data_IF_180648097400
#
_entry.id   IF_180648097400
#
_cell.length_a   1.000
_cell.length_b   1.000
_cell.length_c   1.000
_cell.angle_alpha   90.00
_cell.angle_beta   90.00
_cell.angle_gamma   90.00
#
_symmetry.space_group_name_H-M   'P 1'
#
loop_
_entity.id
_entity.type
_entity.pdbx_description
1 polymer ?
#
# COMPACT_ATOMS: atom_id res chain seq x y z
N UNK A 1 6.36 42.24 5.71
CA UNK A 1 7.30 41.18 5.21
C UNK A 1 8.34 42.63 4.97
N UNK A 2 9.40 41.99 5.73
CA UNK A 2 10.89 42.75 4.69
C UNK A 2 11.29 42.42 3.57
N UNK A 3 12.06 43.47 2.47
CA UNK A 3 12.54 43.52 1.42
C UNK A 3 13.44 42.12 1.06
N UNK A 4 12.76 41.38 0.24
CA UNK A 4 14.05 39.77 -0.07
C UNK A 4 15.61 40.31 -0.19
N UNK A 5 15.77 41.48 -0.25
CA UNK A 5 17.47 42.42 -0.48
C UNK A 5 17.71 42.92 0.40
N UNK A 6 19.07 42.94 0.84
CA UNK A 6 20.12 43.62 1.59
C UNK A 6 20.41 44.98 0.89
N UNK A 7 20.68 45.84 1.61
CA UNK A 7 21.11 46.86 1.27
C UNK A 7 21.84 47.27 0.23
N UNK A 8 22.88 45.70 -0.11
CA UNK A 8 24.00 45.51 -1.18
C UNK A 8 23.59 45.03 -2.28
N UNK A 9 22.12 44.39 -2.64
CA UNK A 9 21.65 43.95 -3.54
C UNK A 9 21.29 42.65 -3.45
N UNK A 10 22.46 42.32 -2.35
CA UNK A 10 22.39 40.76 -2.47
C UNK A 10 20.74 40.28 -1.48
N UNK A 11 20.85 38.41 -2.06
CA UNK A 11 19.88 37.91 -1.27
C UNK A 11 19.65 38.40 0.29
N UNK A 12 18.18 37.84 1.17
CA UNK A 12 18.56 37.96 2.33
C UNK A 12 18.31 36.56 2.53
N UNK A 13 18.85 35.58 3.39
CA UNK A 13 18.79 34.37 4.04
C UNK A 13 17.17 34.06 4.21
N UNK A 14 16.47 35.00 5.27
CA UNK A 14 15.25 34.85 6.13
C UNK A 14 14.99 36.24 5.94
N UNK A 15 13.47 36.31 6.06
CA UNK A 15 12.71 37.60 5.71
C UNK A 15 11.92 37.61 6.89
N UNK A 16 12.38 38.73 7.83
CA UNK A 16 11.28 39.58 9.35
C UNK A 16 10.05 39.95 8.85
N UNK A 17 8.63 39.24 9.59
CA UNK A 17 7.74 39.50 9.25
C UNK A 17 6.84 39.84 11.34
N UNK A 18 5.86 40.76 11.04
CA UNK A 18 5.32 40.60 12.79
C UNK A 18 3.87 40.59 11.99
N UNK A 19 4.07 39.39 13.06
CA UNK A 19 2.49 38.78 13.44
C UNK A 19 2.17 39.01 14.90
N UNK A 20 0.65 39.57 15.42
CA UNK A 20 0.45 39.89 16.51
C UNK A 20 1.31 40.49 17.46
N UNK A 21 2.06 41.65 17.54
CA UNK A 21 3.42 42.20 18.26
C UNK A 21 4.57 41.56 18.13
N UNK A 22 4.63 40.15 17.38
CA UNK A 22 5.76 39.42 17.82
C UNK A 22 6.36 39.48 16.13
N UNK A 23 7.96 39.80 16.56
CA UNK A 23 8.59 39.49 15.46
C UNK A 23 8.72 38.13 15.60
N UNK A 24 8.73 37.54 13.91
CA UNK A 24 8.92 36.17 13.28
C UNK A 24 10.02 36.09 11.95
N UNK A 25 10.54 34.82 11.87
CA UNK A 25 11.20 34.86 10.27
C UNK A 25 10.96 33.73 9.84
N UNK A 26 10.69 33.93 8.52
CA UNK A 26 11.30 32.84 7.58
C UNK A 26 11.62 32.83 6.17
N UNK A 27 11.87 31.58 5.92
CA UNK A 27 12.86 31.10 4.89
C UNK A 27 12.82 32.07 3.78
N UNK A 28 13.71 32.81 3.13
CA UNK A 28 13.70 33.94 1.85
C UNK A 28 13.77 32.49 0.39
N UNK A 29 12.41 32.61 -0.30
CA UNK A 29 12.20 31.64 -1.19
C UNK A 29 13.14 32.01 -2.26
N UNK A 30 13.51 33.08 -2.78
CA UNK A 30 14.52 33.35 -3.37
C UNK A 30 15.89 33.33 -3.33
N UNK A 31 16.02 33.41 -2.57
CA UNK A 31 17.14 32.61 -1.56
C UNK A 31 17.42 31.42 -1.70
N UNK A 32 16.53 30.22 -1.19
CA UNK A 32 16.78 29.14 -1.61
C UNK A 32 16.40 28.54 -2.97
N UNK A 33 16.16 29.62 -3.83
CA UNK A 33 16.07 28.99 -4.69
C UNK A 33 17.42 29.15 -5.88
N UNK A 34 18.67 29.82 -5.69
CA UNK A 34 19.86 30.15 -5.68
C UNK A 34 20.65 29.31 -5.50
N UNK A 35 20.29 28.43 -4.14
CA UNK A 35 20.94 26.76 -3.79
C UNK A 35 20.84 25.35 -4.60
N UNK A 36 21.74 24.66 -4.62
CA UNK A 36 21.45 23.85 -4.76
C UNK A 36 20.97 22.60 -4.43
N UNK A 37 20.16 23.19 -4.09
CA UNK A 37 18.75 22.02 -2.73
C UNK A 37 17.71 21.19 -4.38
N UNK A 38 17.54 19.91 -4.05
CA UNK A 38 17.17 19.09 -4.86
C UNK A 38 16.22 18.20 -4.26
N UNK A 39 15.59 17.42 -5.07
CA UNK A 39 14.95 16.73 -4.59
C UNK A 39 14.24 15.59 -6.02
N UNK A 40 14.56 14.69 -5.93
CA UNK A 40 14.06 13.41 -7.35
C UNK A 40 13.82 12.49 -6.45
N UNK A 41 12.77 11.78 -7.32
CA UNK A 41 12.29 10.67 -7.38
C UNK A 41 11.90 9.75 -8.66
N UNK A 42 12.30 8.65 -8.77
CA UNK A 42 12.22 7.89 -9.72
C UNK A 42 11.52 6.09 -9.91
N UNK A 43 11.14 5.79 -10.40
CA UNK A 43 11.21 3.97 -10.19
C UNK A 43 10.78 3.44 -11.55
N UNK A 44 11.27 2.42 -11.99
CA UNK A 44 10.97 1.51 -13.02
C UNK A 44 9.97 0.31 -12.65
N UNK A 45 9.06 -0.20 -13.41
CA UNK A 45 8.18 -0.83 -12.97
C UNK A 45 7.96 -2.14 -14.17
N UNK A 46 7.68 -3.25 -13.75
CA UNK A 46 7.41 -4.41 -14.94
C UNK A 46 6.16 -5.09 -14.48
N UNK A 47 5.37 -5.09 -15.19
CA UNK A 47 4.31 -5.82 -15.41
C UNK A 47 4.15 -6.87 -16.01
N UNK A 48 3.49 -8.10 -15.18
CA UNK A 48 3.01 -8.82 -16.72
C UNK A 48 1.82 -9.54 -15.62
N UNK A 49 0.84 -9.51 -17.32
CA UNK A 49 -0.76 -10.55 -16.61
C UNK A 49 -1.20 -11.52 -17.68
N UNK A 50 -1.18 -12.92 -17.21
CA UNK A 50 -1.34 -13.78 -17.98
C UNK A 50 -2.98 -14.37 -17.53
N UNK A 51 -3.68 -14.71 -19.10
CA UNK A 51 -4.88 -15.30 -18.28
C UNK A 51 -5.21 -16.33 -19.39
N UNK A 52 -5.79 -17.70 -18.56
CA UNK A 52 -6.35 -18.86 -19.39
C UNK A 52 -7.96 -18.55 -19.70
N UNK A 53 -8.59 -18.83 -20.95
CA UNK A 53 -10.10 -19.52 -20.82
C UNK A 53 -9.76 -20.52 -21.37
N UNK A 54 -10.70 -21.84 -20.95
CA UNK A 54 -10.35 -23.04 -21.65
C UNK A 54 -11.87 -23.69 -21.73
N UNK A 55 -12.49 -23.74 -22.29
CA UNK A 55 -13.83 -24.14 -22.83
C UNK A 55 -13.68 -25.99 -22.48
N UNK A 56 -14.01 -26.55 -21.61
CA UNK A 56 -13.82 -28.04 -21.63
C UNK A 56 -14.98 -28.43 -22.14
N UNK A 57 -15.96 -28.30 -21.78
CA UNK A 57 -17.21 -28.60 -22.78
C UNK A 57 -18.42 -26.92 -22.82
N UNK A 58 -19.28 -27.58 -23.29
CA UNK A 58 -20.32 -26.38 -23.29
C UNK A 58 -20.73 -25.80 -22.24
N UNK A 59 -20.59 -26.24 -20.83
CA UNK A 59 -21.11 -26.19 -19.76
C UNK A 59 -20.09 -25.88 -18.70
N UNK A 60 -18.69 -26.36 -18.67
CA UNK A 60 -17.67 -25.90 -18.18
C UNK A 60 -16.66 -25.43 -18.92
N UNK A 61 -16.23 -24.45 -17.94
CA UNK A 61 -15.12 -23.29 -18.48
C UNK A 61 -14.19 -23.22 -16.91
N UNK A 62 -12.82 -23.42 -17.83
CA UNK A 62 -11.49 -23.34 -16.83
C UNK A 62 -11.23 -21.85 -16.97
N UNK A 63 -10.93 -20.73 -15.96
CA UNK A 63 -10.08 -19.81 -15.99
C UNK A 63 -8.84 -19.57 -15.34
N UNK A 64 -7.96 -19.46 -15.61
CA UNK A 64 -6.88 -19.16 -15.13
C UNK A 64 -6.27 -17.61 -15.19
N UNK A 65 -5.70 -17.01 -14.48
CA UNK A 65 -4.92 -15.42 -14.09
C UNK A 65 -3.72 -15.73 -12.97
N UNK A 66 -2.74 -15.15 -13.82
CA UNK A 66 -1.40 -14.97 -13.10
C UNK A 66 -0.78 -13.35 -13.33
N UNK A 67 -0.99 -12.90 -12.26
CA UNK A 67 -0.07 -11.86 -12.41
C UNK A 67 1.38 -11.40 -11.79
N UNK A 68 2.03 -10.74 -12.31
CA UNK A 68 3.41 -10.41 -11.44
C UNK A 68 3.47 -9.21 -11.75
N UNK A 69 4.07 -8.09 -11.03
CA UNK A 69 4.63 -6.91 -11.07
C UNK A 69 6.03 -6.88 -10.09
N UNK A 70 6.61 -6.55 -10.61
CA UNK A 70 7.88 -5.83 -10.03
C UNK A 70 8.34 -4.43 -9.97
N UNK A 71 8.74 -3.61 -8.81
CA UNK A 71 8.73 -1.98 -8.95
C UNK A 71 10.46 -1.72 -8.09
N UNK A 72 10.93 -1.25 -8.76
CA UNK A 72 12.10 -0.97 -8.05
C UNK A 72 12.14 1.09 -8.12
N UNK A 73 12.33 1.24 -6.96
CA UNK A 73 11.93 2.54 -6.65
C UNK A 73 13.38 3.45 -6.09
N UNK A 74 13.92 4.73 -6.42
CA UNK A 74 15.14 5.50 -6.16
C UNK A 74 14.55 7.01 -5.67
N UNK A 75 15.15 7.92 -5.05
CA UNK A 75 15.24 9.14 -4.74
C UNK A 75 16.07 9.69 -3.90
N UNK A 76 16.08 10.98 -4.17
CA UNK A 76 17.31 11.60 -3.35
C UNK A 76 16.64 12.86 -3.05
N UNK A 77 17.01 13.38 -1.72
CA UNK A 77 16.59 14.78 -1.45
C UNK A 77 18.05 15.16 -0.48
N UNK A 78 18.58 16.22 -1.72
CA UNK A 78 19.41 17.50 -0.76
C UNK A 78 19.42 18.63 -0.33
N UNK A 79 20.12 18.95 0.15
CA UNK A 79 19.75 20.46 1.35
C UNK A 79 21.10 20.81 1.30
N UNK A 80 21.23 21.87 1.04
CA UNK A 80 22.28 22.88 0.34
C UNK A 80 23.07 23.17 1.75
N UNK A 81 24.06 22.84 2.02
CA UNK A 81 24.86 23.59 3.27
C UNK A 81 24.18 24.85 4.05
N UNK A 82 23.94 25.97 2.73
CA UNK A 82 23.87 27.23 2.92
C UNK A 82 22.22 27.07 3.07
N UNK A 83 21.63 26.16 2.96
CA UNK A 83 19.83 26.50 2.73
C UNK A 83 19.66 26.57 4.38
N UNK A 84 18.70 27.24 4.55
CA UNK A 84 18.54 27.43 5.71
C UNK A 84 16.93 26.48 6.17
N UNK A 85 16.88 26.07 5.69
CA UNK A 85 15.89 24.39 5.82
C UNK A 85 17.30 23.25 6.16
N UNK A 86 18.24 23.38 6.62
CA UNK A 86 19.10 22.21 7.58
C UNK A 86 19.18 22.71 9.06
N UNK A 87 18.78 21.07 9.44
CA UNK A 87 18.56 21.69 11.00
C UNK A 87 19.38 21.55 11.85
N UNK A 88 20.71 21.06 11.74
CA UNK A 88 21.99 20.73 12.03
C UNK A 88 22.39 22.25 12.68
N UNK A 89 22.49 22.63 14.28
CA UNK A 89 23.42 23.51 14.56
C UNK A 89 25.10 23.35 13.93
N UNK A 90 25.43 24.48 13.07
CA UNK A 90 27.08 24.30 12.80
C UNK A 90 27.88 23.89 14.01
N UNK A 91 28.68 23.06 14.19
CA UNK A 91 29.57 22.51 14.77
C UNK A 91 31.03 23.32 14.45
N UNK A 92 31.90 23.59 15.17
CA UNK A 92 33.30 24.35 14.66
C UNK A 92 33.80 23.86 13.18
N UNK A 93 33.84 25.24 12.21
CA UNK A 93 34.40 25.39 11.30
C UNK A 93 33.04 24.79 10.15
N UNK A 94 31.39 24.98 10.73
CA UNK A 94 30.29 24.30 9.91
C UNK A 94 30.36 22.63 8.71
N UNK A 95 31.23 22.00 9.33
CA UNK A 95 31.68 20.72 8.71
C UNK A 95 30.23 19.75 8.51
N UNK A 96 28.89 20.08 9.48
CA UNK A 96 27.97 19.40 9.21
C UNK A 96 27.17 19.62 8.91
N UNK A 97 27.00 20.70 8.01
CA UNK A 97 26.05 21.58 7.55
C UNK A 97 25.67 21.07 6.16
N UNK A 98 24.61 20.91 5.85
CA UNK A 98 23.79 19.96 4.41
C UNK A 98 23.56 18.94 4.66
N UNK A 99 22.63 18.00 3.63
CA UNK A 99 21.85 16.85 4.09
C UNK A 99 22.01 16.14 2.72
N UNK A 100 21.96 14.83 3.09
CA UNK A 100 21.66 14.27 1.46
C UNK A 100 20.34 13.02 2.46
N UNK A 101 19.90 12.79 1.57
CA UNK A 101 18.56 11.55 1.88
C UNK A 101 18.51 10.89 0.25
N UNK A 102 19.00 9.34 0.97
CA UNK A 102 18.85 8.29 -0.08
C UNK A 102 17.98 7.52 0.22
N UNK A 103 16.63 7.10 -0.88
CA UNK A 103 15.95 6.49 -0.67
C UNK A 103 15.85 5.15 -1.51
N UNK A 104 15.92 3.79 -1.04
CA UNK A 104 15.85 2.85 -2.58
C UNK A 104 14.71 1.81 -1.69
N UNK A 105 13.98 1.44 -2.96
CA UNK A 105 13.11 0.51 -2.74
C UNK A 105 12.96 -0.54 -3.64
N UNK A 106 12.34 -1.61 -3.20
CA UNK A 106 12.42 -2.78 -4.46
C UNK A 106 10.59 -3.92 -3.47
N UNK A 107 9.69 -3.85 -4.30
CA UNK A 107 9.08 -4.45 -4.12
C UNK A 107 8.59 -5.72 -5.38
N UNK A 108 7.81 -6.81 -4.66
CA UNK A 108 7.54 -8.02 -5.90
C UNK A 108 6.05 -8.20 -5.33
N UNK A 109 4.84 -8.13 -6.34
CA UNK A 109 3.97 -8.51 -5.84
C UNK A 109 3.13 -9.50 -6.79
N UNK A 110 2.78 -11.19 -6.03
CA UNK A 110 2.41 -12.05 -7.65
C UNK A 110 0.61 -11.91 -6.92
N UNK A 111 0.03 -12.32 -7.83
CA UNK A 111 -1.44 -13.02 -7.75
C UNK A 111 -1.28 -14.45 -9.01
N UNK A 112 -1.98 -15.42 -8.02
CA UNK A 112 -2.49 -16.42 -8.70
C UNK A 112 -3.81 -17.15 -8.58
N UNK A 113 -4.91 -16.79 -9.47
CA UNK A 113 -5.96 -17.71 -9.44
C UNK A 113 -6.62 -18.56 -10.58
N UNK A 114 -7.27 -19.60 -10.05
CA UNK A 114 -8.04 -20.47 -11.15
C UNK A 114 -9.44 -20.54 -10.90
N UNK A 115 -10.10 -20.21 -11.34
CA UNK A 115 -11.55 -21.08 -11.29
C UNK A 115 -12.17 -21.74 -12.02
N UNK A 116 -13.81 -22.56 -11.69
CA UNK A 116 -13.94 -23.89 -12.08
C UNK A 116 -15.18 -23.12 -12.64
N UNK A 117 -16.15 -22.97 -13.66
CA UNK A 117 -17.20 -22.16 -13.64
C UNK A 117 -17.71 -24.13 -14.04
N UNK A 118 -19.20 -24.01 -13.95
CA UNK A 118 -20.45 -24.80 -14.28
C UNK A 118 -21.63 -23.77 -14.96
N UNK A 119 -22.25 -23.93 -16.00
CA UNK A 119 -23.27 -23.03 -16.18
C UNK A 119 -24.54 -23.76 -17.37
N UNK A 120 -25.47 -24.39 -16.61
CA UNK A 120 -25.83 -25.02 -17.45
C UNK A 120 -27.43 -24.62 -17.52
N UNK A 121 -28.57 -24.49 -18.86
CA UNK A 121 -30.24 -23.77 -18.69
C UNK A 121 -30.67 -25.11 -19.37
N UNK A 122 -31.27 -25.71 -18.32
CA UNK A 122 -32.20 -27.05 -18.97
C UNK A 122 -33.38 -26.78 -18.78
N UNK A 123 -34.88 -26.89 -19.56
CA UNK A 123 -36.44 -26.84 -18.96
C UNK A 123 -36.12 -25.42 -18.98
N UNK A 124 -37.01 -25.54 -17.36
CA UNK A 124 -37.57 -23.98 -16.37
C UNK A 124 -35.99 -23.95 -15.41
N UNK A 125 -34.86 -24.43 -15.66
CA UNK A 125 -34.00 -24.53 -14.85
C UNK A 125 -32.39 -23.47 -15.04
N UNK A 126 -32.05 -22.62 -14.34
CA UNK A 126 -30.76 -22.20 -14.69
C UNK A 126 -29.50 -22.18 -13.73
N UNK A 127 -28.62 -22.64 -13.54
CA UNK A 127 -27.75 -23.02 -12.62
C UNK A 127 -26.48 -22.61 -13.32
N UNK A 128 -25.82 -22.22 -12.18
CA UNK A 128 -24.49 -21.29 -12.11
C UNK A 128 -23.72 -21.66 -11.05
N UNK A 129 -22.65 -22.26 -11.33
CA UNK A 129 -21.83 -22.76 -10.24
C UNK A 129 -20.54 -22.41 -10.32
N UNK A 130 -19.41 -21.97 -9.25
CA UNK A 130 -18.40 -21.85 -9.37
C UNK A 130 -17.14 -22.59 -7.88
N UNK A 131 -16.56 -22.88 -8.34
CA UNK A 131 -15.23 -22.85 -7.45
C UNK A 131 -14.20 -22.17 -7.98
N UNK A 132 -13.42 -21.59 -6.87
CA UNK A 132 -11.67 -21.02 -7.45
C UNK A 132 -11.15 -20.75 -5.78
N UNK A 133 -9.91 -20.83 -6.27
CA UNK A 133 -9.03 -20.47 -5.55
C UNK A 133 -7.79 -19.03 -5.83
N UNK A 134 -7.67 -18.33 -4.80
CA UNK A 134 -6.39 -17.58 -5.17
C UNK A 134 -5.25 -17.59 -4.28
N UNK A 135 -4.02 -17.15 -4.56
CA UNK A 135 -3.05 -17.40 -3.97
C UNK A 135 -2.59 -15.44 -4.52
N UNK A 136 -1.49 -15.46 -3.38
CA UNK A 136 -0.63 -13.81 -3.50
C UNK A 136 -0.21 -13.41 -2.59
N UNK A 137 1.01 -13.08 -3.10
CA UNK A 137 2.41 -12.63 -2.03
C UNK A 137 2.64 -10.94 -2.90
N UNK A 138 2.56 -10.50 -1.44
CA UNK A 138 3.33 -9.16 -1.89
C UNK A 138 4.65 -9.25 -0.59
N UNK A 139 5.91 -8.62 -1.14
CA UNK A 139 7.42 -8.45 -0.64
C UNK A 139 7.59 -6.89 -1.05
N UNK A 140 8.11 -6.37 0.18
CA UNK A 140 8.53 -5.36 0.27
C UNK A 140 10.10 -4.70 1.01
N UNK A 141 11.06 -4.16 0.23
CA UNK A 141 12.41 -3.90 0.85
C UNK A 141 12.58 -2.12 0.75
N UNK A 142 12.80 -1.60 1.59
CA UNK A 142 12.99 -0.06 1.53
C UNK A 142 14.17 0.33 2.04
N UNK A 143 15.02 1.07 2.09
CA UNK A 143 16.58 1.33 2.83
C UNK A 143 16.22 2.95 2.56
N UNK A 144 16.90 3.65 3.61
CA UNK A 144 16.88 4.86 3.78
C UNK A 144 18.10 5.34 4.19
N UNK A 145 19.56 6.18 3.81
CA UNK A 145 20.19 7.05 4.49
C UNK A 145 20.27 7.84 3.97
N UNK A 146 21.35 8.38 5.21
CA UNK A 146 21.31 9.72 5.38
C UNK A 146 22.34 10.56 5.94
N UNK A 147 23.17 10.99 4.53
CA UNK A 147 24.65 11.35 4.93
C UNK A 147 24.31 13.18 5.33
N UNK A 148 25.65 13.50 6.24
CA UNK A 148 25.45 14.89 6.30
C UNK A 148 26.77 15.55 6.42
N UNK A 149 27.32 17.14 6.13
CA UNK A 149 28.11 17.23 6.29
C UNK A 149 29.02 17.78 4.91
N UNK A 150 28.48 18.52 4.11
CA UNK A 150 28.74 18.71 2.59
C UNK A 150 29.67 19.85 2.58
N UNK A 151 30.46 20.33 1.34
CA UNK A 151 31.93 21.42 1.58
C UNK A 151 30.76 22.37 0.94
N UNK A 152 29.91 22.48 0.14
CA UNK A 152 28.88 23.06 -0.56
C UNK A 152 28.02 22.27 -1.69
N UNK A 153 27.24 23.13 -2.07
CA UNK A 153 26.05 22.67 -3.05
C UNK A 153 26.25 22.17 -4.10
N UNK A 154 27.18 22.17 -4.49
CA UNK A 154 28.12 21.77 -5.85
C UNK A 154 28.41 20.28 -5.93
N UNK A 155 28.91 19.64 -4.22
CA UNK A 155 29.39 18.50 -3.90
C UNK A 155 28.47 17.55 -3.00
N UNK A 156 27.37 17.22 -4.13
CA UNK A 156 26.27 16.54 -3.51
C UNK A 156 26.22 15.16 -3.50
N UNK A 157 27.01 14.55 -3.91
CA UNK A 157 27.42 13.05 -3.75
C UNK A 157 27.78 12.46 -2.16
N UNK A 158 26.97 11.47 -2.20
CA UNK A 158 27.20 10.95 -0.86
C UNK A 158 28.93 10.52 -0.39
N UNK A 159 30.15 10.38 -1.43
CA UNK A 159 31.42 10.92 -1.12
C UNK A 159 31.91 11.76 -0.63
N UNK A 160 31.55 12.98 -0.77
CA UNK A 160 31.66 14.18 -0.01
C UNK A 160 31.05 14.41 1.23
N UNK A 161 30.49 13.71 1.89
CA UNK A 161 29.48 13.76 2.95
C UNK A 161 30.33 13.24 4.27
N UNK A 162 30.57 14.22 5.16
CA UNK A 162 31.40 13.95 6.09
C UNK A 162 31.18 13.28 6.77
N UNK A 163 29.63 12.44 7.17
CA UNK A 163 29.30 11.22 7.77
C UNK A 163 28.00 11.03 7.68
N UNK A 164 27.77 9.53 7.83
CA UNK A 164 26.74 8.92 7.83
C UNK A 164 25.47 9.44 9.21
N UNK A 165 24.73 10.57 9.01
CA UNK A 165 24.61 11.33 10.17
C UNK A 165 23.38 10.07 11.17
N UNK A 166 23.02 9.44 10.34
CA UNK A 166 21.36 8.27 11.37
C UNK A 166 22.11 7.05 11.00
N UNK A 167 21.35 5.68 11.80
CA UNK A 167 21.59 4.56 11.19
C UNK A 167 21.04 3.95 10.07
N UNK A 168 21.46 3.92 8.49
CA UNK A 168 20.80 3.63 7.96
C UNK A 168 19.47 2.58 8.36
N UNK A 169 18.68 2.89 8.14
CA UNK A 169 17.29 2.11 8.31
C UNK A 169 16.88 0.77 6.86
N UNK A 170 16.40 0.36 7.29
CA UNK A 170 16.00 -1.05 6.60
C UNK A 170 14.49 -1.51 7.28
N UNK A 171 13.74 -1.66 5.86
CA UNK A 171 12.65 -2.12 6.28
C UNK A 171 12.26 -3.08 5.05
N UNK A 172 11.47 -3.88 5.86
CA UNK A 172 10.85 -5.31 5.28
C UNK A 172 9.67 -5.82 5.74
N UNK A 173 8.85 -6.09 4.53
CA UNK A 173 7.22 -6.56 4.61
C UNK A 173 7.03 -7.41 3.81
N UNK A 174 6.23 -8.61 4.33
CA UNK A 174 5.88 -9.71 3.78
C UNK A 174 4.85 -9.84 3.73
N UNK A 175 3.46 -10.06 2.72
CA UNK A 175 2.49 -10.37 3.54
C UNK A 175 1.69 -11.68 1.90
N UNK A 176 1.14 -12.66 2.72
CA UNK A 176 0.81 -13.83 1.86
C UNK A 176 -0.47 -13.82 2.00
N UNK A 177 -1.42 -13.94 1.26
CA UNK A 177 -2.94 -14.81 1.35
C UNK A 177 -3.30 -15.84 0.24
N UNK A 178 -4.27 -16.57 0.71
CA UNK A 178 -4.41 -17.98 0.24
C UNK A 178 -5.95 -17.91 0.18
N UNK A 179 -7.06 -18.19 -0.72
CA UNK A 179 -8.49 -18.09 -0.48
C UNK A 179 -8.94 -19.18 -1.21
N UNK A 180 -9.93 -19.94 -0.86
CA UNK A 180 -11.31 -20.50 -1.40
C UNK A 180 -12.25 -20.28 -1.47
N UNK A 181 -13.07 -20.38 -2.52
CA UNK A 181 -14.63 -20.12 -2.22
C UNK A 181 -15.27 -20.37 -3.05
N UNK A 182 -16.73 -21.27 -2.97
CA UNK A 182 -17.21 -21.80 -3.72
C UNK A 182 -18.88 -20.51 -4.38
N UNK A 183 -19.45 -20.17 -4.97
CA UNK A 183 -20.33 -19.71 -5.43
C UNK A 183 -21.56 -20.69 -6.46
N UNK A 184 -22.66 -20.30 -5.98
CA UNK A 184 -23.64 -20.71 -6.82
C UNK A 184 -25.15 -19.85 -6.99
N UNK A 185 -25.63 -19.77 -7.97
CA UNK A 185 -27.06 -19.16 -8.73
C UNK A 185 -27.71 -20.28 -9.17
N UNK A 186 -29.39 -20.34 -8.35
CA UNK A 186 -29.76 -21.23 -9.13
C UNK A 186 -31.62 -20.39 -9.44
N UNK A 187 -31.93 -20.33 -10.54
CA UNK A 187 -33.06 -19.88 -10.93
C UNK A 187 -34.40 -21.09 -11.44
N UNK A 188 -35.26 -20.99 -11.36
CA UNK A 188 -36.46 -21.90 -11.63
C UNK A 188 -37.50 -21.00 -12.37
N UNK A 189 -37.68 -21.47 -13.26
CA UNK A 189 -38.95 -21.00 -14.16
C UNK A 189 -38.59 -19.22 -13.98
N UNK A 190 -37.40 -18.52 -14.22
CA UNK A 190 -37.71 -17.28 -14.06
C UNK A 190 -37.97 -16.77 -12.81
N UNK A 191 -38.41 -17.48 -11.76
CA UNK A 191 -39.72 -16.78 -11.09
C UNK A 191 -38.60 -16.74 -9.85
N UNK A 192 -38.35 -17.96 -9.47
CA UNK A 192 -37.69 -18.34 -7.95
C UNK A 192 -36.13 -18.21 -8.05
N UNK A 193 -35.94 -17.71 -7.01
CA UNK A 193 -34.06 -17.09 -7.20
C UNK A 193 -33.50 -17.54 -5.84
N UNK A 194 -32.31 -18.21 -5.70
CA UNK A 194 -31.40 -19.37 -4.98
C UNK A 194 -30.06 -18.79 -4.97
N UNK A 195 -29.08 -18.72 -4.31
CA UNK A 195 -27.52 -17.41 -4.24
C UNK A 195 -27.44 -18.34 -3.38
N UNK A 196 -25.83 -18.38 -3.30
CA UNK A 196 -24.85 -19.13 -1.88
C UNK A 196 -23.91 -18.47 -2.10
N UNK A 197 -22.89 -17.78 -1.69
CA UNK A 197 -21.56 -17.88 -1.72
C UNK A 197 -21.22 -18.41 -0.10
N UNK A 198 -19.59 -19.06 -0.27
CA UNK A 198 -18.67 -19.59 0.72
C UNK A 198 -17.43 -19.50 0.66
N UNK A 199 -17.04 -18.58 0.94
CA UNK A 199 -14.96 -18.44 1.06
C UNK A 199 -14.75 -18.62 2.16
N UNK A 200 -12.92 -19.27 2.10
CA UNK A 200 -11.88 -19.59 3.11
C UNK A 200 -10.91 -18.58 2.99
N UNK A 201 -10.62 -17.86 3.84
CA UNK A 201 -9.49 -16.69 3.30
C UNK A 201 -8.42 -17.58 4.87
N UNK A 202 -7.16 -17.14 4.16
CA UNK A 202 -6.06 -17.77 4.82
C UNK A 202 -4.92 -16.64 4.86
N UNK A 203 -4.60 -15.73 5.65
CA UNK A 203 -3.45 -14.75 5.52
C UNK A 203 -2.54 -14.82 6.66
N UNK A 204 -1.22 -14.29 6.26
CA UNK A 204 -0.21 -14.23 7.08
C UNK A 204 -0.11 -13.34 8.17
N UNK A 205 -1.08 -12.37 8.23
CA UNK A 205 -1.15 -10.88 8.35
C UNK A 205 -2.36 -10.97 9.70
N UNK A 206 -2.67 -12.61 9.82
CA UNK A 206 -3.50 -12.97 10.42
C UNK A 206 -3.11 -13.45 11.88
N UNK A 207 -3.64 -13.27 13.13
CA UNK A 207 -2.72 -13.76 14.16
C UNK A 207 -2.58 -15.08 14.46
N UNK A 208 -1.31 -16.00 15.09
CA UNK A 208 -0.97 -16.74 14.61
C UNK A 208 -2.19 -17.76 15.31
N UNK A 209 -3.14 -17.86 16.36
CA UNK A 209 -3.71 -18.83 16.71
C UNK A 209 -5.13 -18.85 15.65
N UNK A 210 -5.26 -18.09 14.59
CA UNK A 210 -6.66 -17.48 13.86
C UNK A 210 -6.35 -17.48 12.84
N UNK A 211 -5.89 -18.43 11.68
CA UNK A 211 -4.87 -17.67 10.23
C UNK A 211 -6.18 -17.73 9.14
N UNK A 212 -7.04 -18.62 9.93
CA UNK A 212 -8.18 -18.89 8.43
C UNK A 212 -9.33 -18.16 9.16
N UNK A 213 -10.33 -17.49 7.93
CA UNK A 213 -11.67 -16.54 8.62
C UNK A 213 -12.74 -17.08 7.51
N UNK A 214 -13.90 -18.21 7.89
CA UNK A 214 -14.45 -18.58 6.89
C UNK A 214 -15.64 -17.07 6.78
N UNK A 215 -16.37 -17.20 5.68
CA UNK A 215 -17.24 -16.21 5.08
C UNK A 215 -18.30 -16.89 4.08
N UNK A 216 -19.57 -16.82 4.86
CA UNK A 216 -20.46 -16.79 4.21
C UNK A 216 -22.02 -16.27 3.34
N UNK A 217 -22.56 -16.30 2.88
CA UNK A 217 -23.70 -15.54 2.41
C UNK A 217 -24.80 -16.74 1.80
N UNK A 218 -26.18 -16.34 2.09
CA UNK A 218 -27.07 -17.05 1.05
C UNK A 218 -27.88 -16.14 0.85
N UNK A 219 -28.70 -16.40 -0.07
CA UNK A 219 -30.30 -15.64 -0.58
C UNK A 219 -30.90 -16.34 -1.28
N UNK A 220 -32.00 -15.84 -1.20
CA UNK A 220 -34.28 -16.46 -1.57
C UNK A 220 -34.22 -15.24 -2.24
N UNK A 221 -34.77 -15.75 -3.18
CA UNK A 221 -35.71 -14.36 -4.19
C UNK A 221 -36.73 -14.51 -4.83
N UNK A 222 -37.75 -13.88 -5.00
CA UNK A 222 -38.89 -14.13 -5.68
C UNK A 222 -39.15 -12.73 -7.06
N UNK A 223 -39.23 -13.05 -8.61
CA UNK A 223 -39.16 -12.65 -9.58
C UNK A 223 -40.91 -12.56 -9.30
N UNK A 224 -41.95 -11.47 -9.22
CA UNK A 224 -43.49 -11.66 -8.68
C UNK A 224 -43.83 -11.29 -10.20
N UNK A 225 -43.04 -10.29 -10.91
CA UNK A 225 -43.24 -10.03 -12.52
C UNK A 225 -43.56 -10.46 -13.15
N UNK A 226 -43.16 -12.18 -13.07
CA UNK A 226 -43.09 -13.36 -14.17
C UNK A 226 -44.19 -13.89 -13.38
N UNK A 227 -45.27 -14.01 -12.40
CA UNK A 227 -46.25 -14.59 -12.55
C UNK A 227 -47.04 -14.15 -13.66
N UNK A 228 -48.10 -15.50 -14.41
CA UNK A 228 -49.02 -15.01 -14.85
C UNK A 228 -49.99 -14.25 -14.83
N UNK A 229 -50.27 -13.73 -13.30
CA UNK A 229 -51.21 -12.66 -13.06
C UNK A 229 -50.73 -11.33 -13.17
N UNK A 230 -49.19 -11.12 -13.47
CA UNK A 230 -48.59 -9.41 -13.60
C UNK A 230 -47.87 -10.15 -14.80
N UNK A 231 -47.90 -10.93 -15.99
CA UNK A 231 -47.45 -11.17 -16.97
C UNK A 231 -47.53 -10.19 -18.06
N UNK A 232 -47.07 -9.04 -19.06
CA UNK A 232 -47.91 -8.41 -19.86
C UNK A 232 -48.38 -7.19 -19.40
N UNK A 233 -48.15 -7.13 -17.86
CA UNK A 233 -48.89 -5.54 -17.12
C UNK A 233 -48.18 -4.21 -17.57
N UNK A 234 -48.93 -3.60 -18.59
CA UNK A 234 -47.81 -2.01 -18.62
C UNK A 234 -47.51 -1.34 -17.07
N UNK A 235 -48.36 -1.45 -16.22
CA UNK A 235 -47.85 -0.46 -14.99
C UNK A 235 -46.57 -1.22 -14.23
N UNK A 236 -46.85 -2.47 -14.37
CA UNK A 236 -45.50 -3.50 -12.87
C UNK A 236 -44.95 -4.22 -13.80
N UNK A 237 -43.58 -3.59 -14.35
CA UNK A 237 -42.65 -4.07 -15.91
C UNK A 237 -41.49 -5.27 -14.80
N UNK A 238 -41.34 -4.69 -13.83
CA UNK A 238 -40.34 -5.79 -13.23
C UNK A 238 -40.68 -5.37 -11.35
N UNK A 239 -41.23 -6.54 -10.66
CA UNK A 239 -40.92 -6.47 -9.41
C UNK A 239 -40.23 -7.53 -8.79
N UNK A 240 -38.92 -7.37 -8.20
CA UNK A 240 -38.67 -8.60 -7.63
C UNK A 240 -38.53 -8.30 -5.88
N UNK A 241 -38.75 -9.26 -5.10
CA UNK A 241 -38.82 -9.49 -3.74
C UNK A 241 -37.56 -10.45 -3.17
N UNK A 242 -36.27 -9.75 -2.91
CA UNK A 242 -35.12 -10.83 -2.02
C UNK A 242 -34.58 -11.12 -0.67
N UNK A 243 -34.15 -11.66 0.12
CA UNK A 243 -34.02 -11.47 1.10
C UNK A 243 -32.88 -12.26 0.98
N UNK A 244 -31.66 -11.69 1.81
CA UNK A 244 -30.57 -12.35 1.69
C UNK A 244 -29.82 -11.58 3.00
N UNK A 245 -28.74 -13.32 3.45
CA UNK A 245 -28.36 -13.24 4.95
C UNK A 245 -26.54 -14.00 4.30
N UNK A 246 -25.70 -13.34 5.61
CA UNK A 246 -24.33 -13.46 5.37
C UNK A 246 -23.62 -12.88 6.65
N UNK A 247 -22.72 -13.91 6.53
CA UNK A 247 -20.72 -13.47 7.57
C UNK A 247 -20.33 -12.67 6.59
N UNK A 248 -19.90 -11.53 6.69
CA UNK A 248 -18.84 -11.31 5.93
C UNK A 248 -17.53 -10.28 7.14
N UNK A 249 -16.49 -10.13 6.19
CA UNK A 249 -15.08 -9.08 7.13
C UNK A 249 -14.21 -8.96 6.63
N UNK A 250 -13.85 -7.91 6.93
CA UNK A 250 -12.34 -7.31 6.34
C UNK A 250 -11.34 -7.65 6.95
N UNK A 251 -10.06 -8.41 6.05
CA UNK A 251 -8.86 -8.71 6.53
C UNK A 251 -8.25 -7.14 6.07
N UNK A 252 -8.34 -6.10 7.05
CA UNK A 252 -7.35 -4.90 6.60
C UNK A 252 -6.87 -4.39 8.43
N UNK A 253 -5.61 -5.49 8.32
CA UNK A 253 -4.38 -5.30 9.51
C UNK A 253 -3.54 -4.84 9.01
N UNK A 254 -2.60 -4.26 10.15
CA UNK A 254 -1.22 -3.94 9.56
C UNK A 254 -0.59 -5.67 9.82
N UNK A 255 0.38 -5.70 8.81
CA UNK A 255 0.97 -7.61 8.92
C UNK A 255 1.65 -6.96 10.11
N UNK A 256 1.61 -7.86 11.38
CA UNK A 256 1.77 -8.57 12.44
C UNK A 256 1.01 -8.17 13.32
N UNK A 257 0.18 -7.42 13.30
CA UNK A 257 -0.43 -6.36 14.23
C UNK A 257 -1.06 -7.42 15.52
N UNK A 258 -1.20 -8.77 15.28
CA UNK A 258 -1.71 -9.58 16.50
C UNK A 258 0.00 -10.42 16.70
N UNK A 259 0.85 -9.53 16.43
CA UNK A 259 2.01 -10.16 17.24
C UNK A 259 2.92 -9.76 17.88
N UNK A 260 3.18 -9.81 19.06
CA UNK A 260 4.09 -9.28 19.86
C UNK A 260 5.69 -8.85 19.11
N UNK A 261 5.73 -7.58 18.58
CA UNK A 261 7.18 -7.49 17.88
C UNK A 261 8.13 -7.00 18.83
N UNK A 262 9.94 -7.07 18.67
CA UNK A 262 10.80 -6.71 19.99
C UNK A 262 11.50 -5.74 18.98
N UNK A 263 12.07 -5.07 19.53
CA UNK A 263 12.93 -3.88 18.48
C UNK A 263 14.57 -4.53 19.26
N UNK A 264 15.40 -4.51 18.76
CA UNK A 264 16.89 -4.68 19.03
C UNK A 264 17.08 -3.29 19.59
N UNK A 265 17.64 -2.52 20.57
CA UNK A 265 17.98 -1.40 21.39
C UNK A 265 19.67 -1.84 21.18
N UNK A 266 20.45 -0.93 20.10
CA UNK A 266 21.54 -1.00 20.07
C UNK A 266 22.37 -0.16 21.01
N UNK A 267 21.89 0.85 21.46
CA UNK A 267 22.38 1.97 21.84
C UNK A 267 22.65 2.21 23.45
N UNK A 268 22.24 1.22 23.94
CA UNK A 268 22.59 0.99 25.85
C UNK A 268 23.62 -0.13 25.64
N UNK A 269 24.45 0.81 26.91
CA UNK A 269 25.46 0.34 27.39
C UNK A 269 25.27 -0.30 28.33
N UNK A 270 25.69 -1.90 28.07
CA UNK A 270 25.58 -2.81 29.73
C UNK A 270 26.69 -2.93 30.49
N UNK A 271 26.49 -3.65 31.34
CA UNK A 271 27.76 -3.53 32.40
C UNK A 271 28.91 -4.97 32.05
N UNK A 272 27.90 -5.66 30.96
CA UNK A 272 28.69 -6.88 30.86
C UNK A 272 28.72 -7.08 29.55
N UNK A 273 28.93 -6.36 28.40
CA UNK A 273 29.91 -6.33 27.10
C UNK A 273 28.17 -5.96 26.38
N UNK A 274 28.45 -6.47 25.00
CA UNK A 274 27.37 -6.10 23.82
C UNK A 274 26.18 -6.84 23.88
N UNK A 275 25.26 -6.49 24.42
CA UNK A 275 23.87 -7.38 25.01
C UNK A 275 23.03 -6.58 23.86
N UNK A 276 22.37 -6.88 23.06
CA UNK A 276 20.78 -6.67 22.64
C UNK A 276 19.62 -6.51 23.65
N UNK A 277 19.06 -5.56 23.90
CA UNK A 277 17.87 -5.76 24.67
C UNK A 277 16.36 -5.68 23.86
N UNK A 278 15.91 -6.34 23.47
CA UNK A 278 14.83 -6.61 23.16
C UNK A 278 13.77 -5.82 23.83
N UNK A 279 13.27 -5.31 23.15
CA UNK A 279 12.12 -4.02 23.99
C UNK A 279 10.67 -4.37 23.12
N UNK A 280 9.58 -5.21 23.26
CA UNK A 280 8.74 -5.40 23.12
C UNK A 280 7.85 -4.04 22.22
N UNK A 281 7.59 -3.92 21.27
CA UNK A 281 6.63 -2.92 20.84
C UNK A 281 5.05 -3.37 20.93
N UNK A 282 4.60 -2.47 21.93
CA UNK A 282 3.12 -2.73 22.33
C UNK A 282 1.99 -2.32 21.39
#
# INVERSE_FOLDING_TARGET
YDTPYNDDGTLRKRLSFSKNSNLREANNPLYEATLGNYTWSAYDEVSNNLSLNWYLTDYWTVRGQFSVNRKYSSGERFIDPLSSKTTAAPNEGGHNLGDLYVDDGNSLNWNANAALYYTRSFNKHNLNLSVAWEASSGSSDAKNVHYRGFPSGQFHSSNYAAEIYEKPSRTEGTSRMVSAWATGNYTWNDIYLADFSVRFDGSSDFGSKQRWAPFFSGGLGVNIHNYEFLKGNEIVNKLKVRASYGRTGKASFPAYAATTMYEALFDEWYATGFGAVLKALG
#
